data_IF_738631406019
#
_entry.id   IF_738631406019
#
_cell.length_a   1.000
_cell.length_b   1.000
_cell.length_c   1.000
_cell.angle_alpha   90.00
_cell.angle_beta   90.00
_cell.angle_gamma   90.00
#
_symmetry.space_group_name_H-M   'P 1'
#
loop_
_entity.id
_entity.type
_entity.pdbx_description
1 polymer ?
#
# COMPACT_ATOMS: atom_id res chain seq x y z
N UNK A 1 -48.82 -58.12 -30.36
CA UNK A 1 -49.74 -57.98 -29.67
C UNK A 1 -50.01 -57.00 -28.88
N UNK A 2 -50.89 -55.82 -29.14
CA UNK A 2 -51.04 -54.76 -29.35
C UNK A 2 -51.89 -54.42 -28.02
N UNK A 3 -52.29 -53.11 -27.50
CA UNK A 3 -53.15 -52.48 -26.77
C UNK A 3 -52.46 -51.90 -24.99
N UNK A 4 -52.55 -51.13 -24.74
CA UNK A 4 -52.71 -49.82 -24.99
C UNK A 4 -53.63 -49.77 -23.80
N UNK A 5 -53.77 -48.81 -22.45
CA UNK A 5 -54.40 -48.02 -22.10
C UNK A 5 -55.21 -47.84 -20.71
N UNK A 6 -54.49 -46.79 -19.48
CA UNK A 6 -55.41 -46.16 -18.88
C UNK A 6 -56.62 -46.06 -18.82
N UNK A 7 -56.82 -46.19 -17.82
CA UNK A 7 -58.34 -45.69 -17.50
C UNK A 7 -58.83 -44.86 -16.16
N UNK A 8 -59.06 -44.02 -16.55
CA UNK A 8 -59.76 -42.67 -15.17
C UNK A 8 -60.91 -42.75 -15.21
N UNK A 9 -61.44 -42.14 -13.81
CA UNK A 9 -62.63 -41.54 -13.55
C UNK A 9 -63.92 -42.66 -12.58
N UNK A 10 -64.11 -42.24 -11.55
CA UNK A 10 -65.09 -42.13 -11.01
C UNK A 10 -66.30 -43.47 -10.30
N UNK A 11 -67.10 -43.14 -9.34
CA UNK A 11 -67.46 -42.01 -8.16
C UNK A 11 -68.13 -42.84 -7.07
N UNK A 12 -68.44 -41.96 -5.71
CA UNK A 12 -69.86 -41.23 -5.00
C UNK A 12 -68.95 -42.15 -3.48
N UNK A 13 -69.59 -41.28 -2.51
CA UNK A 13 -70.54 -40.16 -2.53
C UNK A 13 -70.05 -40.04 -1.03
N UNK A 14 -70.50 -38.49 -0.80
CA UNK A 14 -71.36 -37.59 0.54
C UNK A 14 -70.23 -37.79 1.59
N UNK A 15 -70.54 -37.56 2.56
CA UNK A 15 -71.06 -36.55 3.34
C UNK A 15 -70.58 -35.05 3.96
N UNK A 16 -71.18 -34.15 3.68
CA UNK A 16 -71.09 -32.37 3.93
C UNK A 16 -71.03 -32.43 5.80
N UNK A 17 -70.63 -30.86 6.08
CA UNK A 17 -70.84 -29.59 6.92
C UNK A 17 -69.84 -29.15 7.51
N UNK A 18 -69.44 -28.01 7.09
CA UNK A 18 -69.44 -26.63 7.35
C UNK A 18 -69.54 -26.30 9.20
N UNK A 19 -69.05 -24.99 9.46
CA UNK A 19 -68.97 -24.16 9.66
C UNK A 19 -68.64 -23.02 10.48
N UNK A 20 -67.52 -21.95 10.37
CA UNK A 20 -67.21 -20.95 11.25
C UNK A 20 -66.58 -20.83 12.11
N UNK A 21 -65.83 -20.07 13.18
CA UNK A 21 -64.86 -19.09 12.29
C UNK A 21 -65.03 -18.34 13.76
N UNK A 22 -63.30 -17.44 13.65
CA UNK A 22 -63.67 -16.38 14.32
C UNK A 22 -62.14 -15.85 15.71
N UNK A 23 -61.68 -14.84 14.71
CA UNK A 23 -60.64 -14.02 15.24
C UNK A 23 -60.49 -13.53 16.75
N UNK A 24 -59.43 -13.35 17.39
CA UNK A 24 -59.54 -12.58 18.23
C UNK A 24 -58.41 -12.46 19.08
N UNK A 25 -57.03 -11.53 19.48
CA UNK A 25 -56.19 -11.02 20.19
C UNK A 25 -55.50 -11.79 21.31
N UNK A 26 -54.22 -11.49 20.83
CA UNK A 26 -53.14 -11.91 21.91
C UNK A 26 -52.73 -10.26 22.18
N UNK A 27 -53.09 -9.96 23.49
CA UNK A 27 -52.39 -8.88 24.70
C UNK A 27 -51.88 -9.15 26.01
N UNK A 28 -50.36 -8.65 26.07
CA UNK A 28 -50.03 -8.66 27.22
C UNK A 28 -49.74 -9.84 28.17
N UNK A 29 -48.75 -10.09 28.95
CA UNK A 29 -47.94 -9.17 29.94
C UNK A 29 -46.42 -9.68 29.97
N UNK A 30 -45.34 -8.45 29.70
CA UNK A 30 -43.73 -9.12 30.45
C UNK A 30 -43.88 -9.21 32.18
N UNK A 31 -43.12 -9.51 32.44
CA UNK A 31 -42.24 -9.62 33.43
C UNK A 31 -41.00 -10.32 33.44
N UNK A 32 -40.01 -9.39 33.97
CA UNK A 32 -38.51 -9.74 34.12
C UNK A 32 -38.28 -10.44 34.96
N UNK A 33 -37.03 -11.05 34.92
CA UNK A 33 -35.44 -11.77 35.59
C UNK A 33 -35.16 -12.75 34.89
N UNK A 34 -33.78 -12.05 33.74
CA UNK A 34 -32.41 -11.87 34.30
C UNK A 34 -31.55 -13.17 35.01
N UNK A 35 -30.59 -13.59 33.86
CA UNK A 35 -29.43 -14.23 34.24
C UNK A 35 -28.61 -15.21 32.94
N UNK A 36 -27.91 -15.07 32.37
CA UNK A 36 -27.00 -15.77 31.39
C UNK A 36 -26.25 -14.85 30.24
N UNK A 37 -25.25 -14.90 30.36
CA UNK A 37 -24.08 -14.66 29.21
C UNK A 37 -24.87 -14.18 28.11
N UNK A 38 -24.31 -12.64 27.90
CA UNK A 38 -23.35 -12.79 26.78
C UNK A 38 -23.08 -13.13 25.84
N UNK A 39 -24.01 -13.90 25.30
CA UNK A 39 -23.03 -14.64 24.02
C UNK A 39 -23.29 -13.86 22.71
N UNK A 40 -21.93 -14.01 22.11
CA UNK A 40 -21.73 -12.87 20.44
C UNK A 40 -23.06 -13.05 19.77
N UNK A 41 -24.01 -12.41 19.89
CA UNK A 41 -24.88 -11.63 18.94
C UNK A 41 -24.20 -11.05 17.90
N UNK A 42 -23.85 -11.66 17.15
CA UNK A 42 -23.54 -11.03 15.48
C UNK A 42 -24.61 -10.07 15.19
N UNK A 43 -24.08 -8.99 14.88
CA UNK A 43 -24.95 -7.65 14.29
C UNK A 43 -24.98 -7.95 13.32
N UNK A 44 -26.66 -7.73 12.74
CA UNK A 44 -26.98 -7.59 11.33
C UNK A 44 -26.38 -6.90 10.55
N UNK A 45 -25.36 -7.83 10.08
CA UNK A 45 -24.42 -6.67 8.46
C UNK A 45 -25.56 -5.80 7.48
N UNK A 46 -26.15 -4.57 7.97
CA UNK A 46 -26.36 -3.55 7.12
C UNK A 46 -26.09 -3.19 6.05
N UNK A 47 -26.57 -3.09 4.94
CA UNK A 47 -25.76 -2.79 3.69
C UNK A 47 -25.35 -1.74 3.78
N UNK A 48 -24.11 -0.96 3.36
CA UNK A 48 -23.28 0.51 3.63
C UNK A 48 -24.39 1.12 2.40
N UNK A 49 -25.01 2.48 2.58
CA UNK A 49 -24.92 3.47 1.69
C UNK A 49 -23.61 4.03 0.96
N UNK A 50 -24.58 4.73 0.22
CA UNK A 50 -23.33 5.54 -0.59
C UNK A 50 -22.66 6.28 -0.14
N UNK A 51 -21.46 5.58 0.76
CA UNK A 51 -20.75 6.20 1.90
C UNK A 51 -18.63 7.03 1.31
N UNK A 52 -18.84 7.81 2.09
CA UNK A 52 -17.75 8.94 1.20
C UNK A 52 -16.50 7.88 1.74
N UNK A 53 -16.57 6.77 2.38
CA UNK A 53 -15.57 6.01 2.39
C UNK A 53 -15.51 4.38 1.78
N UNK A 54 -16.06 4.25 0.55
CA UNK A 54 -16.25 3.53 -0.50
C UNK A 54 -14.52 3.26 -0.76
N UNK A 55 -13.63 4.29 -1.52
CA UNK A 55 -12.35 4.26 -1.88
C UNK A 55 -11.89 3.99 -0.53
N UNK A 56 -11.83 3.92 0.69
CA UNK A 56 -11.02 3.81 1.63
C UNK A 56 -11.17 1.93 1.89
N UNK A 57 -12.29 1.43 1.86
CA UNK A 57 -12.50 1.00 2.50
C UNK A 57 -12.19 -0.80 0.95
N UNK A 58 -12.04 -0.78 0.19
CA UNK A 58 -10.86 -1.44 -0.89
C UNK A 58 -9.66 -2.08 -0.48
N UNK A 59 -9.03 -1.00 0.32
CA UNK A 59 -7.75 -1.38 0.69
C UNK A 59 -7.90 -1.54 2.37
N UNK A 60 -8.49 -0.94 3.23
CA UNK A 60 -9.15 -1.02 4.25
C UNK A 60 -10.28 -1.64 5.10
N UNK A 61 -10.56 -2.33 4.28
CA UNK A 61 -11.85 -3.65 4.39
C UNK A 61 -12.40 -3.66 5.60
N UNK A 62 -11.76 -3.71 6.92
CA UNK A 62 -11.63 -4.28 8.28
C UNK A 62 -12.20 -3.53 8.65
N UNK A 63 -11.97 -1.70 8.24
CA UNK A 63 -12.69 -0.73 8.61
C UNK A 63 -14.17 -0.12 9.03
N UNK A 64 -14.86 -1.22 8.21
CA UNK A 64 -16.23 -0.48 7.91
C UNK A 64 -16.95 -1.11 8.82
N UNK A 65 -16.24 -2.40 10.14
CA UNK A 65 -16.70 -2.80 10.74
C UNK A 65 -16.63 -2.47 12.44
N UNK A 66 -15.35 -1.29 11.98
CA UNK A 66 -14.43 -1.43 13.69
C UNK A 66 -15.20 -0.15 14.23
N UNK A 67 -15.74 -0.01 15.61
CA UNK A 67 -16.22 0.45 16.01
C UNK A 67 -16.48 2.12 16.40
N UNK A 68 -14.97 2.58 16.04
CA UNK A 68 -14.97 4.19 15.75
C UNK A 68 -15.21 4.35 14.25
N UNK A 69 -15.10 3.72 13.14
CA UNK A 69 -15.18 3.93 12.17
C UNK A 69 -16.56 3.99 11.73
N UNK A 70 -17.56 2.89 12.12
CA UNK A 70 -18.88 2.82 11.85
C UNK A 70 -19.76 3.63 12.94
N UNK A 71 -19.37 3.64 14.08
CA UNK A 71 -20.04 4.86 15.19
C UNK A 71 -19.73 6.02 14.33
N UNK A 72 -19.21 6.37 13.66
CA UNK A 72 -18.94 7.89 12.75
C UNK A 72 -19.40 7.69 11.49
N UNK A 73 -19.51 6.87 11.05
CA UNK A 73 -20.48 7.33 9.55
C UNK A 73 -21.83 7.28 9.37
N UNK A 74 -22.40 6.86 10.89
CA UNK A 74 -23.19 7.22 10.78
C UNK A 74 -24.34 8.39 11.07
N UNK A 75 -23.50 9.70 11.67
CA UNK A 75 -23.37 10.90 11.58
C UNK A 75 -22.83 11.66 10.70
N UNK A 76 -22.31 11.02 9.80
CA UNK A 76 -21.79 11.44 8.06
C UNK A 76 -20.16 12.04 8.36
N UNK A 77 -19.46 11.19 9.58
CA UNK A 77 -18.07 11.81 10.04
C UNK A 77 -17.29 10.49 8.80
N UNK A 78 -16.47 11.14 7.82
CA UNK A 78 -15.74 9.99 6.98
C UNK A 78 -14.36 9.81 7.05
N UNK A 79 -13.70 9.23 6.95
CA UNK A 79 -12.58 8.75 6.62
C UNK A 79 -11.19 10.31 6.53
N UNK A 80 -11.91 10.75 5.50
CA UNK A 80 -11.42 12.38 5.28
C UNK A 80 -11.34 13.42 6.01
N UNK A 81 -12.87 12.85 7.00
CA UNK A 81 -13.09 13.90 7.97
C UNK A 81 -12.04 14.28 8.95
N UNK A 82 -11.51 13.23 9.04
CA UNK A 82 -10.18 13.11 10.36
C UNK A 82 -8.81 13.33 9.73
N UNK A 83 -8.58 11.92 8.60
CA UNK A 83 -7.26 12.25 7.99
C UNK A 83 -6.74 12.87 6.50
N UNK A 84 -7.73 14.00 6.74
CA UNK A 84 -7.91 14.71 5.67
C UNK A 84 -7.94 14.09 3.88
N UNK A 85 -7.97 14.17 2.71
CA UNK A 85 -8.48 14.27 1.65
C UNK A 85 -7.62 12.67 1.41
N UNK A 86 -6.32 13.12 2.06
CA UNK A 86 -5.59 11.77 1.32
C UNK A 86 -5.55 11.11 -0.01
N UNK A 87 -5.33 11.83 -1.18
CA UNK A 87 -5.41 11.41 -2.32
C UNK A 87 -4.65 10.80 -3.01
N UNK A 88 -3.64 11.14 -2.42
CA UNK A 88 -1.96 10.86 -3.17
C UNK A 88 -2.41 8.73 -2.25
N UNK A 89 -2.52 8.96 -1.14
CA UNK A 89 -3.04 7.59 -0.48
C UNK A 89 -3.55 6.85 -0.83
N UNK A 90 -4.74 7.02 -1.36
CA UNK A 90 -5.60 5.96 -2.36
C UNK A 90 -5.49 6.21 -3.63
N UNK A 91 -4.52 6.69 -3.96
CA UNK A 91 -3.65 5.72 -5.07
C UNK A 91 -2.81 5.49 -5.61
N UNK A 92 -1.90 4.97 -4.27
CA UNK A 92 -0.62 4.21 -4.17
C UNK A 92 -1.14 2.94 -3.63
N UNK A 93 -1.13 2.40 -4.73
CA UNK A 93 -1.32 0.51 -4.90
C UNK A 93 0.08 -0.38 -4.12
N UNK A 94 1.27 0.44 -3.82
CA UNK A 94 1.72 -0.11 -3.00
C UNK A 94 1.89 0.35 -1.61
N UNK A 95 1.17 0.28 -1.39
CA UNK A 95 0.69 1.31 0.59
C UNK A 95 1.81 1.96 0.97
N UNK A 96 2.88 2.76 0.38
CA UNK A 96 3.98 4.12 0.81
C UNK A 96 3.46 4.74 1.67
N UNK A 97 2.26 5.80 0.59
CA UNK A 97 1.91 6.95 1.00
C UNK A 97 1.52 6.99 1.75
N UNK A 98 1.54 7.64 3.03
CA UNK A 98 0.77 7.78 4.36
C UNK A 98 -0.13 8.68 3.93
N UNK A 99 -1.46 8.79 5.03
CA UNK A 99 -2.79 9.47 4.86
C UNK A 99 -2.12 10.94 5.22
N UNK A 100 -3.10 11.74 4.70
CA UNK A 100 -2.40 13.27 5.02
C UNK A 100 -2.01 13.76 6.44
N UNK A 101 -3.18 12.90 7.10
CA UNK A 101 -3.08 13.23 8.79
C UNK A 101 -3.07 12.08 9.27
N UNK A 102 -2.38 11.70 10.00
CA UNK A 102 -2.23 10.33 10.75
C UNK A 102 -1.84 10.76 12.40
N UNK A 103 -2.58 10.28 13.40
CA UNK A 103 -2.73 10.48 14.81
C UNK A 103 -1.13 9.52 15.82
N UNK A 104 -0.48 10.28 16.10
CA UNK A 104 0.20 9.51 16.99
C UNK A 104 -0.53 9.43 18.60
N UNK A 105 -0.10 8.08 19.18
CA UNK A 105 -1.47 7.84 20.75
C UNK A 105 -1.34 8.96 21.15
N UNK A 106 -0.04 10.03 21.36
CA UNK A 106 -0.35 11.22 22.59
C UNK A 106 -1.39 12.55 22.03
N UNK A 107 -2.04 12.34 20.47
CA UNK A 107 -2.82 13.17 19.66
C UNK A 107 -4.26 12.85 19.31
N UNK A 108 -4.07 10.95 19.55
CA UNK A 108 -5.71 10.72 19.73
C UNK A 108 -6.98 11.83 20.49
N UNK A 109 -6.59 11.65 21.78
CA UNK A 109 -7.80 12.76 23.01
C UNK A 109 -7.86 14.50 22.25
N UNK A 110 -6.74 14.85 22.12
CA UNK A 110 -7.04 16.57 21.40
C UNK A 110 -7.61 16.10 20.13
N UNK A 111 -7.40 15.38 18.94
CA UNK A 111 -8.53 14.92 17.94
C UNK A 111 -9.67 15.19 18.05
N UNK A 112 -9.84 13.58 18.98
CA UNK A 112 -11.40 13.63 19.86
C UNK A 112 -12.13 15.05 20.16
N UNK A 113 -11.26 15.66 20.82
CA UNK A 113 -12.05 16.42 21.56
C UNK A 113 -12.49 17.90 21.11
N UNK A 114 -11.92 17.60 19.44
CA UNK A 114 -12.66 18.93 18.24
C UNK A 114 -14.21 18.88 18.10
N UNK A 115 -14.69 17.36 18.53
CA UNK A 115 -16.36 17.61 18.46
C UNK A 115 -17.03 16.67 19.89
N UNK A 116 -15.79 16.37 20.95
CA UNK A 116 -16.73 15.45 21.63
C UNK A 116 -16.12 16.48 23.27
N UNK A 117 -17.12 16.63 23.86
CA UNK A 117 -17.18 17.74 24.82
C UNK A 117 -16.80 16.74 26.34
N UNK A 118 -16.71 15.37 26.05
CA UNK A 118 -16.41 14.25 27.11
C UNK A 118 -17.60 13.57 27.25
N UNK A 119 -18.22 13.06 28.68
CA UNK A 119 -18.84 12.03 29.09
C UNK A 119 -20.30 12.43 29.87
N UNK A 120 -20.78 12.29 29.81
CA UNK A 120 -22.50 12.26 30.10
C UNK A 120 -22.40 11.98 31.51
N UNK A 121 -22.23 10.77 31.95
CA UNK A 121 -22.22 9.61 33.08
C UNK A 121 -20.63 9.58 33.51
N UNK A 122 -19.78 10.29 34.18
CA UNK A 122 -18.54 9.94 34.77
C UNK A 122 -18.57 9.06 35.41
N UNK A 123 -19.25 9.13 36.51
CA UNK A 123 -18.83 8.06 37.33
C UNK A 123 -18.91 6.68 36.94
N UNK A 124 -20.24 6.24 36.38
CA UNK A 124 -19.60 5.50 35.61
C UNK A 124 -18.69 5.00 34.69
N UNK A 125 -17.83 6.28 33.95
CA UNK A 125 -16.70 5.90 33.46
C UNK A 125 -15.76 5.85 34.45
N UNK A 126 -15.61 6.09 35.50
CA UNK A 126 -14.88 5.91 36.68
C UNK A 126 -14.89 4.46 37.07
N UNK A 127 -16.01 3.81 37.26
CA UNK A 127 -16.40 2.33 37.90
C UNK A 127 -15.63 1.70 37.03
N UNK A 128 -16.18 1.87 35.70
CA UNK A 128 -15.89 1.07 34.89
C UNK A 128 -13.97 0.86 34.35
N UNK A 129 -13.38 2.03 34.80
CA UNK A 129 -11.98 2.50 34.54
C UNK A 129 -11.21 1.80 35.90
N UNK A 130 -12.18 1.45 36.94
CA UNK A 130 -10.79 1.26 37.79
C UNK A 130 -11.99 -0.78 38.01
N UNK A 131 -12.72 -1.14 37.63
CA UNK A 131 -12.77 -2.49 37.04
C UNK A 131 -12.09 -2.84 36.36
N UNK A 132 -11.74 -2.54 35.57
CA UNK A 132 -10.88 -2.62 33.98
C UNK A 132 -9.35 -2.58 34.03
N UNK A 133 -9.12 -1.61 34.98
CA UNK A 133 -7.36 -1.22 35.17
C UNK A 133 -6.34 -2.29 35.34
N UNK A 134 -5.95 -2.81 34.66
CA UNK A 134 -4.30 -3.30 34.15
C UNK A 134 -5.13 -4.31 33.33
N UNK A 135 -6.51 -4.53 32.80
CA UNK A 135 -7.38 -5.51 32.14
C UNK A 135 -7.16 -5.45 30.71
N UNK A 136 -7.07 -6.81 29.98
CA UNK A 136 -7.18 -6.59 28.63
C UNK A 136 -8.78 -6.60 28.03
N UNK A 137 -8.76 -5.11 27.07
CA UNK A 137 -10.24 -5.56 26.75
C UNK A 137 -10.53 -6.24 25.58
N UNK A 138 -12.10 -6.69 25.14
CA UNK A 138 -12.08 -7.45 23.81
C UNK A 138 -11.23 -6.73 22.49
N UNK A 139 -11.39 -5.14 22.52
CA UNK A 139 -10.72 -4.51 21.50
C UNK A 139 -9.00 -5.32 21.46
N UNK A 140 -8.32 -5.87 22.30
CA UNK A 140 -6.77 -5.78 22.91
C UNK A 140 -6.42 -4.74 23.11
N UNK A 141 -6.85 -3.86 23.93
CA UNK A 141 -5.88 -2.81 24.41
C UNK A 141 -6.32 -2.82 26.37
N UNK A 142 -5.25 -2.79 26.90
CA UNK A 142 -5.12 -2.37 28.43
C UNK A 142 -5.63 -1.05 28.82
N UNK A 143 -6.39 -1.07 29.93
CA UNK A 143 -6.71 -0.45 30.54
C UNK A 143 -5.94 0.19 31.94
N UNK A 144 -5.38 1.37 31.37
CA UNK A 144 -4.10 2.08 32.51
C UNK A 144 -4.63 3.57 33.05
N UNK A 145 -4.01 3.94 33.69
CA UNK A 145 -4.02 5.57 34.05
C UNK A 145 -4.31 6.34 33.19
N UNK A 146 -3.18 6.26 32.74
CA UNK A 146 -2.66 7.40 30.88
C UNK A 146 -3.81 6.22 29.94
N UNK A 147 -5.27 5.66 30.18
CA UNK A 147 -5.83 5.53 29.08
C UNK A 147 -6.33 6.25 28.24
N UNK A 148 -6.04 6.74 26.58
CA UNK A 148 -6.82 7.33 25.83
C UNK A 148 -8.17 6.49 25.18
N UNK A 149 -8.68 7.45 24.33
CA UNK A 149 -10.22 7.31 23.94
C UNK A 149 -10.30 6.07 23.10
N UNK A 150 -9.01 5.57 22.34
CA UNK A 150 -8.99 4.16 21.71
C UNK A 150 -8.79 3.18 22.38
N UNK A 151 -8.50 2.92 24.09
CA UNK A 151 -8.32 2.13 24.79
C UNK A 151 -9.42 1.57 25.13
N UNK A 152 -10.86 1.87 25.46
CA UNK A 152 -12.05 1.99 25.23
C UNK A 152 -12.57 1.74 24.44
N UNK A 153 -12.67 2.66 23.68
CA UNK A 153 -13.57 2.87 22.17
C UNK A 153 -13.33 1.88 20.70
N UNK A 154 -12.43 1.75 21.15
CA UNK A 154 -11.78 0.74 19.87
C UNK A 154 -10.74 1.07 19.36
N UNK A 155 -10.17 -0.01 18.62
CA UNK A 155 -8.57 0.01 18.04
C UNK A 155 -8.35 0.94 17.15
N UNK A 156 -8.81 1.54 16.59
CA UNK A 156 -9.00 2.14 15.00
C UNK A 156 -7.86 2.32 14.46
N UNK A 157 -7.22 1.26 14.58
CA UNK A 157 -5.78 1.14 13.97
C UNK A 157 -6.02 -0.17 12.61
N UNK A 158 -5.59 0.19 11.70
CA UNK A 158 -5.41 -1.06 11.25
C UNK A 158 -3.67 -1.70 11.70
N UNK A 159 -4.32 -2.77 12.22
CA UNK A 159 -3.15 -3.82 12.67
C UNK A 159 -2.89 -4.30 11.55
N UNK A 160 -1.57 -3.62 10.88
CA UNK A 160 -1.25 -4.49 10.00
C UNK A 160 -0.83 -5.80 10.78
N UNK A 161 -1.77 -6.59 10.66
CA UNK A 161 -1.21 -8.02 11.13
C UNK A 161 0.48 -8.64 10.67
N UNK A 162 1.05 -8.43 11.71
CA UNK A 162 2.10 -8.93 11.80
C UNK A 162 2.35 -9.98 10.94
N UNK A 163 2.35 -9.98 9.54
CA UNK A 163 2.98 -11.52 9.26
C UNK A 163 3.94 -11.87 9.68
N UNK A 164 3.21 -13.23 10.00
CA UNK A 164 3.73 -14.26 10.73
C UNK A 164 5.14 -14.05 9.97
N UNK A 165 6.26 -14.03 11.03
CA UNK A 165 7.07 -13.60 10.77
C UNK A 165 8.03 -14.39 9.32
N UNK A 166 8.06 -13.23 8.27
CA UNK A 166 8.45 -14.04 7.58
C UNK A 166 9.81 -13.84 7.17
N UNK A 167 10.95 -14.95 7.06
CA UNK A 167 11.70 -15.18 6.73
C UNK A 167 12.62 -14.04 7.17
N UNK A 168 13.30 -13.17 7.74
CA UNK A 168 13.85 -11.74 8.22
C UNK A 168 13.73 -10.92 6.36
N UNK A 169 13.25 -10.72 5.84
CA UNK A 169 13.62 -10.12 4.74
C UNK A 169 14.22 -8.89 4.65
N UNK A 170 15.44 -8.86 4.17
CA UNK A 170 16.16 -7.37 4.44
C UNK A 170 15.01 -5.96 4.14
N UNK A 171 14.44 -5.44 4.95
CA UNK A 171 13.94 -3.95 4.57
C UNK A 171 14.34 -3.34 3.89
N UNK A 172 13.45 -2.27 2.92
CA UNK A 172 13.54 -1.21 2.20
C UNK A 172 13.93 -0.25 2.58
N UNK A 173 15.02 -0.23 2.32
CA UNK A 173 16.26 1.40 2.38
C UNK A 173 16.12 2.54 1.52
N UNK A 174 15.99 3.84 2.00
CA UNK A 174 15.70 4.96 1.36
C UNK A 174 17.02 5.27 0.38
N UNK A 175 17.25 5.25 -0.52
CA UNK A 175 18.26 6.07 -1.07
C UNK A 175 18.23 7.35 -1.35
N UNK A 176 16.80 8.09 -1.66
CA UNK A 176 16.57 9.28 -1.58
C UNK A 176 15.66 9.70 -0.58
N UNK A 177 16.08 10.35 0.70
CA UNK A 177 15.72 10.92 1.80
C UNK A 177 14.59 11.50 1.99
N UNK A 178 14.54 12.39 0.84
CA UNK A 178 12.91 13.60 0.39
C UNK A 178 13.36 14.53 0.69
N UNK A 179 15.07 14.65 1.47
CA UNK A 179 15.47 16.17 1.99
C UNK A 179 16.16 16.52 1.28
N UNK A 180 17.13 16.00 0.40
CA UNK A 180 18.85 16.44 0.66
C UNK A 180 18.81 15.58 -0.31
N UNK A 181 20.71 15.51 -1.02
CA UNK A 181 20.99 14.85 -1.71
C UNK A 181 22.26 13.76 -0.63
N UNK A 182 22.37 14.05 0.21
CA UNK A 182 22.70 12.71 1.11
C UNK A 182 23.15 11.37 0.50
N UNK A 183 23.81 10.66 0.26
CA UNK A 183 24.64 9.35 -0.29
C UNK A 183 24.59 9.60 -1.90
N UNK A 184 24.40 10.39 -1.97
CA UNK A 184 24.49 10.99 -3.76
C UNK A 184 25.51 11.91 -3.90
N UNK A 185 26.38 11.52 -5.13
CA UNK A 185 27.72 12.51 -5.91
C UNK A 185 26.49 13.11 -7.12
N UNK A 186 26.37 14.60 -7.14
CA UNK A 186 26.42 14.95 -8.62
C UNK A 186 27.06 14.73 -9.97
N UNK A 187 26.90 14.43 -10.48
CA UNK A 187 28.03 15.19 -11.96
C UNK A 187 27.89 16.53 -11.80
N UNK A 188 26.85 16.83 -11.90
CA UNK A 188 26.77 18.17 -12.32
C UNK A 188 25.37 19.05 -11.20
N UNK A 189 25.90 19.13 -9.87
CA UNK A 189 24.93 20.33 -8.66
C UNK A 189 23.89 20.75 -9.31
N UNK A 190 24.32 21.75 -10.31
CA UNK A 190 22.93 22.77 -10.69
C UNK A 190 22.01 21.95 -11.88
N UNK A 191 22.06 20.34 -12.60
CA UNK A 191 20.77 19.59 -13.07
C UNK A 191 19.91 18.88 -12.30
N UNK A 192 20.09 19.48 -10.66
CA UNK A 192 19.37 18.51 -9.88
C UNK A 192 18.68 19.56 -8.54
N UNK A 193 17.65 19.14 -8.09
CA UNK A 193 17.10 20.01 -7.25
C UNK A 193 16.22 19.37 -6.63
N UNK A 194 15.86 19.99 -4.86
CA UNK A 194 14.95 18.84 -4.06
C UNK A 194 14.01 20.06 -4.17
N UNK A 195 12.76 19.82 -4.34
CA UNK A 195 11.28 20.65 -4.01
C UNK A 195 10.30 19.74 -3.78
N UNK A 196 9.55 20.58 -2.80
CA UNK A 196 8.78 19.42 -2.25
C UNK A 196 8.86 17.93 -2.20
N UNK A 197 9.64 17.63 -1.33
CA UNK A 197 10.18 15.92 -1.36
C UNK A 197 10.09 15.14 -2.14
N UNK A 198 10.77 16.00 -3.26
CA UNK A 198 10.71 15.55 -4.69
C UNK A 198 11.92 15.86 -5.72
N UNK A 199 12.89 15.19 -5.78
CA UNK A 199 14.14 15.21 -7.02
C UNK A 199 13.34 15.56 -7.96
N UNK A 200 13.99 16.53 -8.48
CA UNK A 200 13.12 17.19 -9.73
C UNK A 200 14.35 17.21 -10.56
N UNK A 201 14.61 17.18 -11.90
CA UNK A 201 15.77 17.57 -12.73
C UNK A 201 14.70 17.87 -14.55
N UNK A 202 15.23 18.95 -15.15
CA UNK A 202 15.20 19.74 -16.42
C UNK A 202 15.87 19.83 -17.34
N UNK A 203 15.60 18.52 -18.61
CA UNK A 203 16.54 18.66 -19.48
C UNK A 203 17.42 19.92 -19.89
N UNK A 204 18.25 20.06 -20.20
CA UNK A 204 19.28 21.45 -20.12
C UNK A 204 19.70 20.98 -21.90
N UNK A 205 20.03 21.67 -22.52
CA UNK A 205 20.30 21.64 -23.94
C UNK A 205 21.70 22.21 -24.39
N UNK A 206 22.12 22.60 -23.04
CA UNK A 206 23.82 23.49 -22.91
C UNK A 206 24.52 22.24 -22.06
N UNK A 207 23.98 20.80 -21.95
CA UNK A 207 24.70 19.96 -21.39
C UNK A 207 24.48 18.88 -22.17
N UNK A 208 25.24 17.79 -21.67
CA UNK A 208 25.25 16.44 -22.22
C UNK A 208 24.49 15.57 -21.76
N UNK A 209 24.96 15.20 -20.10
CA UNK A 209 23.31 14.81 -19.38
C UNK A 209 23.99 15.18 -18.11
N UNK A 210 23.26 15.22 -17.10
CA UNK A 210 23.69 15.06 -15.79
C UNK A 210 23.28 13.80 -14.90
N UNK A 211 24.22 13.73 -13.87
CA UNK A 211 23.49 12.42 -13.03
C UNK A 211 24.03 12.34 -12.11
N UNK A 212 23.22 12.01 -10.48
CA UNK A 212 23.13 11.60 -9.42
C UNK A 212 23.62 9.58 -9.52
N UNK A 213 24.69 9.37 -8.72
CA UNK A 213 25.44 8.40 -8.53
C UNK A 213 25.25 8.01 -6.67
N UNK A 214 25.79 7.22 -6.52
CA UNK A 214 25.30 6.33 -5.27
C UNK A 214 26.78 6.39 -4.89
N UNK A 215 26.85 6.79 -3.62
CA UNK A 215 28.17 6.71 -2.92
C UNK A 215 28.59 5.22 -2.55
N UNK A 216 27.71 4.58 -2.16
CA UNK A 216 28.12 3.18 -1.81
C UNK A 216 27.46 2.09 -3.25
N UNK A 217 27.99 1.06 -3.52
CA UNK A 217 27.84 0.12 -4.48
C UNK A 217 27.03 -1.22 -3.72
N UNK A 218 25.93 -1.92 -4.47
CA UNK A 218 25.25 -2.50 -4.91
C UNK A 218 25.43 -4.08 -5.15
N UNK A 219 25.25 -5.52 -4.96
CA UNK A 219 25.79 -6.15 -5.47
C UNK A 219 24.12 -6.60 -5.94
N UNK A 220 23.75 -8.07 -5.24
CA UNK A 220 22.08 -8.45 -5.74
C UNK A 220 21.13 -7.67 -4.63
N UNK A 221 19.98 -7.53 -5.32
CA UNK A 221 18.65 -5.84 -4.71
C UNK A 221 18.07 -6.09 -5.64
N UNK A 222 16.68 -5.60 -5.46
CA UNK A 222 15.84 -5.38 -5.73
C UNK A 222 15.21 -3.48 -5.41
N UNK A 223 15.67 -2.73 -6.89
CA UNK A 223 14.97 -1.34 -7.06
C UNK A 223 14.43 -0.87 -7.57
N UNK A 224 13.69 -0.19 -6.35
CA UNK A 224 12.27 0.78 -6.22
C UNK A 224 12.26 2.02 -7.07
N UNK A 225 11.82 2.96 -7.59
CA UNK A 225 12.24 4.11 -8.55
C UNK A 225 10.35 4.61 -8.93
N UNK A 226 10.15 5.53 -7.96
CA UNK A 226 8.83 5.70 -8.33
C UNK A 226 8.92 7.48 -9.30
N UNK A 227 8.66 7.93 -10.38
CA UNK A 227 8.68 8.94 -10.82
C UNK A 227 7.39 9.23 -11.83
N UNK A 228 7.89 10.83 -12.14
CA UNK A 228 6.51 11.25 -13.33
C UNK A 228 7.45 12.23 -14.07
N UNK A 229 6.78 12.00 -15.16
CA UNK A 229 7.83 12.57 -16.80
C UNK A 229 7.02 13.29 -17.12
N UNK A 230 7.08 14.46 -17.53
CA UNK A 230 6.35 15.67 -17.81
C UNK A 230 7.07 15.87 -19.23
N UNK A 231 6.60 15.57 -20.62
CA UNK A 231 6.74 15.90 -21.89
C UNK A 231 7.92 14.94 -22.05
N UNK A 232 8.96 14.90 -23.40
CA UNK A 232 10.12 14.01 -23.71
C UNK A 232 10.82 14.14 -23.13
N UNK A 233 11.12 13.23 -22.16
CA UNK A 233 12.36 13.10 -20.51
C UNK A 233 12.89 11.78 -21.81
N UNK A 234 14.10 12.21 -21.59
CA UNK A 234 15.42 10.69 -22.46
C UNK A 234 16.12 10.77 -20.69
N UNK A 235 15.51 9.35 -19.56
CA UNK A 235 16.38 9.03 -18.50
C UNK A 235 16.40 7.63 -18.17
N UNK A 236 17.32 7.57 -17.81
CA UNK A 236 17.36 5.75 -17.23
C UNK A 236 18.18 5.99 -15.88
N UNK A 237 18.55 4.60 -15.36
CA UNK A 237 19.01 4.39 -13.97
C UNK A 237 19.82 3.42 -14.47
N UNK A 238 21.39 3.47 -14.11
CA UNK A 238 22.35 2.60 -14.24
C UNK A 238 22.14 1.84 -13.01
N UNK A 239 22.13 0.05 -13.00
CA UNK A 239 21.94 -0.91 -11.96
C UNK A 239 23.43 -1.25 -11.27
N UNK A 240 24.49 -1.04 -11.92
CA UNK A 240 25.66 -2.16 -11.31
C UNK A 240 27.08 -1.12 -12.21
N UNK A 241 27.08 0.56 -12.25
CA UNK A 241 27.95 1.44 -12.75
C UNK A 241 29.32 0.77 -12.14
N UNK A 242 30.29 0.59 -12.88
CA UNK A 242 31.87 0.44 -12.36
C UNK A 242 32.19 1.20 -12.55
N UNK A 243 33.47 1.44 -12.07
CA UNK A 243 34.30 3.10 -11.84
C UNK A 243 34.70 3.28 -13.46
N UNK A 244 35.40 2.27 -14.19
CA UNK A 244 35.96 2.03 -15.35
C UNK A 244 35.23 1.88 -16.70
N UNK A 245 33.79 1.10 -16.10
CA UNK A 245 33.15 -0.03 -17.32
C UNK A 245 31.57 0.40 -16.84
N UNK A 246 30.74 0.52 -17.99
CA UNK A 246 29.52 1.15 -17.63
C UNK A 246 28.41 -0.27 -16.78
N UNK A 247 27.95 -0.29 -17.01
CA UNK A 247 26.84 -1.15 -16.17
C UNK A 247 25.30 -1.12 -16.48
N UNK A 248 24.54 -2.45 -16.94
CA UNK A 248 22.95 -2.52 -16.94
C UNK A 248 22.46 -1.47 -16.64
N UNK A 249 21.65 -0.69 -17.51
CA UNK A 249 20.81 -0.31 -17.23
C UNK A 249 19.25 -0.13 -17.47
N UNK A 250 18.30 0.27 -16.78
CA UNK A 250 16.70 0.51 -16.89
C UNK A 250 16.51 1.65 -17.47
N UNK A 251 15.83 1.98 -18.37
CA UNK A 251 14.92 2.98 -19.15
C UNK A 251 14.00 3.60 -17.85
N UNK A 252 14.11 4.68 -17.38
CA UNK A 252 12.76 5.49 -16.68
C UNK A 252 12.43 6.71 -17.31
N UNK A 253 12.23 7.24 -18.59
CA UNK A 253 11.90 8.33 -19.20
C UNK A 253 11.84 7.71 -20.65
N UNK A 254 11.06 8.34 -21.33
CA UNK A 254 11.05 7.86 -22.72
C UNK A 254 10.55 9.52 -23.48
N UNK A 255 11.55 9.71 -24.35
CA UNK A 255 11.90 10.70 -25.40
C UNK A 255 11.16 11.01 -26.80
N UNK A 256 10.41 9.70 -26.74
CA UNK A 256 9.96 8.88 -28.14
C UNK A 256 11.21 8.71 -29.09
N UNK A 257 12.39 9.09 -28.83
CA UNK A 257 13.30 8.60 -29.74
C UNK A 257 14.09 7.55 -29.45
N UNK A 258 14.01 6.71 -27.99
CA UNK A 258 14.63 5.76 -28.36
C UNK A 258 14.16 4.39 -28.15
N UNK A 259 14.35 3.58 -28.91
CA UNK A 259 13.43 2.78 -29.22
C UNK A 259 12.65 1.63 -27.91
N UNK A 260 13.09 1.68 -26.43
CA UNK A 260 12.41 1.33 -25.67
C UNK A 260 11.75 2.04 -24.56
N UNK A 261 10.69 2.09 -24.19
CA UNK A 261 9.95 2.70 -22.94
C UNK A 261 10.42 2.17 -21.77
N UNK A 262 9.76 2.77 -20.43
CA UNK A 262 10.52 2.26 -19.23
C UNK A 262 10.42 1.26 -18.98
N UNK A 263 10.82 0.95 -18.32
CA UNK A 263 11.25 -0.68 -17.80
C UNK A 263 12.20 -1.46 -19.11
N UNK A 264 12.67 -0.66 -20.07
CA UNK A 264 13.52 -1.86 -20.95
C UNK A 264 14.57 -1.63 -20.17
N UNK A 265 15.42 -2.67 -20.52
CA UNK A 265 17.01 -2.92 -19.60
C UNK A 265 17.71 -3.23 -21.04
N UNK A 266 19.05 -2.55 -21.06
CA UNK A 266 19.81 -2.40 -21.44
C UNK A 266 21.29 -3.11 -21.24
N UNK A 267 22.16 -3.48 -22.17
CA UNK A 267 23.64 -4.11 -21.63
C UNK A 267 24.41 -2.83 -21.28
N UNK A 268 24.18 -1.85 -22.46
CA UNK A 268 25.13 -0.10 -22.81
C UNK A 268 24.04 0.27 -23.43
N UNK A 269 24.36 2.22 -23.48
CA UNK A 269 23.91 3.12 -23.94
C UNK A 269 23.47 2.65 -25.13
N UNK A 270 23.59 1.59 -26.38
CA UNK A 270 23.45 1.35 -27.51
C UNK A 270 22.81 0.39 -27.85
N UNK A 271 22.87 -0.18 -26.56
CA UNK A 271 22.67 -2.01 -27.22
C UNK A 271 21.53 -2.79 -25.98
N UNK A 272 20.03 -2.75 -26.69
CA UNK A 272 19.18 -3.12 -25.79
C UNK A 272 19.29 -4.15 -25.49
N UNK A 273 19.06 -4.97 -24.48
CA UNK A 273 18.74 -6.65 -23.54
C UNK A 273 17.31 -6.99 -23.72
N UNK A 274 16.93 -6.10 -23.22
CA UNK A 274 15.13 -6.07 -23.17
C UNK A 274 14.51 -4.64 -23.87
N UNK A 275 13.96 -5.04 -24.67
CA UNK A 275 13.00 -3.65 -25.10
C UNK A 275 11.59 -3.61 -24.23
N UNK A 276 11.31 -2.57 -23.72
CA UNK A 276 9.91 -2.32 -23.74
C UNK A 276 9.25 -1.74 -24.71
N UNK A 277 8.28 -2.47 -25.35
CA UNK A 277 7.30 -1.24 -26.93
C UNK A 277 5.96 -1.27 -26.37
N UNK A 278 5.72 -1.26 -25.30
CA UNK A 278 4.27 -1.05 -24.82
C UNK A 278 4.04 0.28 -24.17
N UNK A 279 2.77 0.67 -24.82
CA UNK A 279 2.67 1.84 -24.58
C UNK A 279 1.68 1.90 -23.35
N UNK A 280 0.78 1.47 -22.90
CA UNK A 280 0.24 1.03 -21.74
C UNK A 280 0.51 0.71 -20.76
N UNK A 281 2.37 0.39 -21.06
CA UNK A 281 2.22 0.44 -19.35
C UNK A 281 2.92 1.59 -18.50
N UNK A 282 3.17 2.62 -19.33
CA UNK A 282 3.37 4.20 -18.26
C UNK A 282 2.19 4.92 -18.11
N UNK A 283 2.13 5.24 -17.77
CA UNK A 283 1.22 6.53 -17.30
C UNK A 283 2.12 7.79 -17.31
N UNK A 284 1.68 8.69 -18.59
CA UNK A 284 2.27 9.93 -19.10
C UNK A 284 1.91 10.94 -18.00
N UNK A 285 0.64 11.06 -17.34
CA UNK A 285 0.35 11.94 -16.09
C UNK A 285 0.22 11.86 -15.10
N UNK A 286 0.56 10.47 -14.45
CA UNK A 286 0.34 9.84 -13.00
C UNK A 286 1.84 9.83 -12.99
N UNK A 287 2.00 9.38 -11.65
CA UNK A 287 3.38 8.85 -11.08
C UNK A 287 3.29 7.52 -11.54
N UNK A 288 4.61 6.75 -12.11
CA UNK A 288 4.58 5.82 -11.81
C UNK A 288 6.04 4.99 -11.18
N UNK A 289 5.83 3.33 -10.93
CA UNK A 289 6.53 2.68 -9.96
C UNK A 289 7.18 1.61 -11.25
N UNK A 290 8.63 2.20 -11.41
CA UNK A 290 9.48 0.95 -12.03
C UNK A 290 10.50 0.29 -11.13
N UNK A 291 10.10 -1.00 -10.76
CA UNK A 291 10.93 -2.46 -10.03
C UNK A 291 12.05 -2.92 -10.93
N UNK A 292 13.09 -2.50 -10.40
CA UNK A 292 14.15 -3.73 -10.82
C UNK A 292 14.09 -4.78 -9.61
N UNK A 293 14.69 -6.35 -10.06
CA UNK A 293 15.34 -7.23 -9.68
C UNK A 293 17.12 -7.61 -10.09
N UNK A 294 18.12 -7.67 -9.99
CA UNK A 294 19.05 -7.60 -10.15
C UNK A 294 19.71 -8.76 -8.71
N UNK A 295 19.54 -10.11 -9.44
CA UNK A 295 19.55 -11.22 -8.77
C UNK A 295 21.33 -12.19 -9.53
N UNK A 296 22.40 -11.96 -9.29
CA UNK A 296 23.75 -12.26 -9.80
C UNK A 296 23.65 -11.75 -10.89
N UNK A 297 23.61 -12.49 -12.32
CA UNK A 297 23.41 -11.57 -13.55
C UNK A 297 22.55 -11.70 -14.53
N UNK A 298 20.77 -11.88 -13.11
CA UNK A 298 20.08 -11.55 -14.25
C UNK A 298 18.96 -10.50 -13.62
N UNK A 299 18.42 -10.33 -14.72
CA UNK A 299 17.62 -8.84 -14.51
C UNK A 299 16.20 -8.80 -14.57
N UNK A 300 15.21 -8.82 -13.77
CA UNK A 300 14.06 -8.85 -14.41
C UNK A 300 13.22 -7.15 -13.59
N UNK A 301 12.24 -6.95 -14.72
CA UNK A 301 12.08 -5.32 -14.61
C UNK A 301 10.66 -5.75 -14.27
N UNK A 302 9.51 -4.69 -13.70
CA UNK A 302 8.33 -4.48 -13.81
C UNK A 302 7.56 -2.82 -13.71
N UNK A 303 7.24 -2.76 -14.42
CA UNK A 303 6.22 -0.93 -14.56
C UNK A 303 4.87 -1.29 -14.19
N UNK A 304 4.66 -0.52 -12.93
CA UNK A 304 3.17 -0.11 -12.58
C UNK A 304 2.83 -1.57 -12.10
N UNK A 305 3.34 -2.74 -11.28
CA UNK A 305 2.97 -3.63 -11.06
C UNK A 305 2.92 -4.83 -12.14
N UNK A 306 3.18 -4.07 -13.34
CA UNK A 306 3.17 -5.58 -14.53
C UNK A 306 4.37 -5.61 -14.90
N UNK A 307 4.64 -7.16 -15.29
CA UNK A 307 6.13 -7.36 -15.37
C UNK A 307 6.36 -7.33 -17.03
N UNK A 308 7.40 -6.19 -17.10
CA UNK A 308 8.03 -6.19 -18.67
C UNK A 308 9.06 -7.27 -19.33
N UNK A 309 9.43 -7.67 -18.49
CA UNK A 309 10.29 -9.10 -18.74
C UNK A 309 11.41 -9.44 -18.23
N UNK A 310 12.52 -10.58 -18.10
CA UNK A 310 13.98 -10.65 -17.52
C UNK A 310 14.43 -11.03 -18.59
N UNK A 311 15.72 -10.99 -18.13
CA UNK A 311 17.35 -11.01 -19.56
C UNK A 311 18.43 -11.18 -18.17
N UNK A 312 19.29 -12.54 -18.66
CA UNK A 312 20.60 -12.73 -18.33
C UNK A 312 21.43 -11.72 -18.90
N UNK A 313 22.45 -11.26 -18.61
CA UNK A 313 23.22 -9.75 -18.97
C UNK A 313 25.01 -9.80 -18.12
N UNK A 314 25.86 -10.66 -18.95
CA UNK A 314 27.15 -10.17 -18.33
C UNK A 314 27.54 -9.16 -17.60
N UNK A 315 27.98 -8.71 -16.92
CA UNK A 315 28.34 -7.09 -16.13
C UNK A 315 28.88 -7.41 -15.09
N UNK A 316 29.11 -6.21 -14.11
CA UNK A 316 29.71 -6.17 -12.88
C UNK A 316 28.96 -7.15 -11.93
N UNK A 317 29.26 -7.54 -10.96
CA UNK A 317 28.12 -8.52 -9.97
C UNK A 317 28.07 -7.46 -8.60
N UNK A 318 28.95 -6.23 -8.88
CA UNK A 318 28.53 -5.29 -7.89
C UNK A 318 28.62 -3.84 -8.72
N UNK A 319 27.99 -2.57 -8.13
CA UNK A 319 28.36 -1.54 -8.68
C UNK A 319 27.59 0.08 -7.77
N UNK A 320 27.71 0.63 -8.51
CA UNK A 320 26.92 2.63 -8.05
C UNK A 320 25.49 1.77 -9.11
N UNK A 321 24.70 2.60 -7.83
CA UNK A 321 23.85 3.12 -8.96
C UNK A 321 23.15 4.59 -9.22
N UNK A 322 23.02 4.85 -10.48
CA UNK A 322 22.97 6.14 -11.06
C UNK A 322 22.12 6.57 -11.39
N UNK A 323 21.72 7.71 -11.49
CA UNK A 323 20.29 7.93 -12.06
C UNK A 323 20.81 9.16 -12.78
N UNK A 324 20.31 9.06 -14.51
CA UNK A 324 20.87 9.78 -15.43
C UNK A 324 19.70 10.51 -16.64
N UNK A 325 19.96 11.90 -16.75
CA UNK A 325 18.92 12.78 -17.41
C UNK A 325 19.91 13.47 -18.63
N UNK A 326 19.55 12.98 -19.86
CA UNK A 326 20.09 13.46 -21.11
C UNK A 326 19.74 14.67 -21.48
N UNK A 327 20.40 15.96 -22.57
CA UNK A 327 19.93 16.82 -22.64
C UNK A 327 18.85 16.56 -23.63
N UNK A 328 18.19 17.65 -23.55
CA UNK A 328 16.67 17.71 -24.45
C UNK A 328 16.56 19.26 -24.89
N UNK A 329 16.67 19.37 -26.51
CA UNK A 329 16.22 20.77 -26.87
C UNK A 329 14.72 20.77 -27.20
N UNK A 330 13.55 19.43 -27.49
CA UNK A 330 12.78 19.99 -28.40
C UNK A 330 11.74 20.31 -27.67
N UNK A 331 11.53 20.28 -25.92
CA UNK A 331 10.34 21.19 -25.36
C UNK A 331 10.68 21.80 -23.86
N UNK A 332 10.64 23.40 -23.34
CA UNK A 332 11.28 23.89 -22.38
C UNK A 332 10.23 23.15 -21.35
N UNK A 333 9.08 22.49 -21.27
CA UNK A 333 8.33 22.54 -20.19
C UNK A 333 8.59 20.76 -19.82
N UNK A 334 9.21 19.91 -20.35
CA UNK A 334 10.37 18.70 -19.94
C UNK A 334 10.74 18.68 -18.56
N UNK A 335 10.18 18.00 -18.02
CA UNK A 335 11.05 17.56 -16.43
C UNK A 335 10.56 15.78 -15.88
N UNK A 336 11.77 15.66 -15.57
CA UNK A 336 11.29 14.13 -13.83
C UNK A 336 11.26 14.71 -13.37
N UNK A 337 10.58 14.03 -12.29
CA UNK A 337 10.04 13.90 -10.95
C UNK A 337 10.44 12.80 -10.50
N UNK A 338 11.37 12.45 -9.46
CA UNK A 338 11.11 11.35 -8.65
C UNK A 338 10.48 11.61 -7.41
N UNK A 339 10.12 11.09 -7.05
CA UNK A 339 9.02 10.82 -5.60
C UNK A 339 10.24 9.81 -4.46
N UNK A 340 10.90 8.73 -4.56
CA UNK A 340 11.23 7.68 -4.33
C UNK A 340 12.32 6.93 -4.57
N UNK A 341 12.92 6.63 -4.24
CA UNK A 341 14.01 5.60 -4.90
C UNK A 341 14.52 4.90 -3.31
N UNK A 342 13.93 3.39 -3.42
CA UNK A 342 14.15 2.53 -2.54
C UNK A 342 15.10 1.30 -2.88
N UNK A 343 15.87 0.88 -1.88
CA UNK A 343 16.49 -0.39 -2.20
C UNK A 343 16.27 -1.35 -0.99
N UNK A 344 15.98 -2.45 -1.79
CA UNK A 344 16.66 -3.77 -1.05
C UNK A 344 17.71 -5.07 -1.25
N UNK A 345 18.30 -4.74 -0.48
CA UNK A 345 19.50 -5.91 -0.74
C UNK A 345 19.03 -7.41 -0.58
N UNK A 346 19.51 -8.32 -1.77
CA UNK A 346 18.83 -9.72 -1.60
C UNK A 346 20.21 -10.51 -1.03
N UNK A 347 19.88 -11.28 0.29
CA UNK A 347 20.95 -12.15 0.98
C UNK A 347 21.48 -12.73 -0.28
N UNK A 348 23.31 -13.01 -0.73
CA UNK A 348 23.58 -14.03 -1.58
C UNK A 348 23.44 -15.22 -1.14
N UNK A 349 23.37 -16.49 -1.40
CA UNK A 349 23.48 -17.71 -0.57
C UNK A 349 24.52 -18.12 0.06
N UNK A 350 25.85 -17.07 -0.07
CA UNK A 350 27.33 -17.06 0.24
C UNK A 350 27.46 -16.53 1.53
N UNK A 351 26.78 -15.79 1.77
CA UNK A 351 26.95 -14.55 2.89
C UNK A 351 26.64 -15.47 4.43
N UNK A 352 25.49 -16.81 4.54
CA UNK A 352 25.24 -17.74 5.09
C UNK A 352 26.09 -18.50 6.04
N UNK A 353 27.25 -18.69 5.07
CA UNK A 353 28.58 -19.73 5.49
C UNK A 353 29.47 -19.01 5.99
N UNK A 354 29.64 -17.65 6.33
CA UNK A 354 30.79 -17.00 7.07
C UNK A 354 30.60 -16.49 9.34
N UNK A 355 28.80 -16.56 8.82
CA UNK A 355 28.68 -16.47 10.45
C UNK A 355 28.88 -17.47 11.51
N UNK A 356 28.45 -18.51 10.75
CA UNK A 356 28.79 -19.75 11.28
C UNK A 356 29.62 -20.94 11.93
N UNK A 357 30.99 -19.72 11.85
CA UNK A 357 32.07 -20.84 11.92
C UNK A 357 33.34 -20.37 12.63
N UNK A 358 32.49 -18.89 13.65
CA UNK A 358 33.44 -18.48 14.28
C UNK A 358 32.88 -19.03 16.13
N UNK A 359 33.02 -19.82 16.66
CA UNK A 359 32.28 -20.00 17.69
C UNK A 359 33.10 -21.66 18.05
N UNK A 360 33.63 -21.68 19.18
CA UNK A 360 34.59 -23.29 19.66
C UNK A 360 35.61 -23.16 18.65
N UNK A 361 36.79 -23.08 19.76
CA UNK A 361 37.92 -24.26 20.30
C UNK A 361 38.82 -23.85 20.45
N UNK A 362 39.66 -23.99 21.62
CA UNK A 362 39.35 -24.62 22.67
C UNK A 362 39.80 -23.84 24.13
#
# INVERSE_FOLDING_TARGET
MIKIQNSKRRSRTADSVSILGALALVALLQTWGVCGGHEDREQPKQPARADGNALCYTCHLGLQYEAITAGHAMPGVMCMSCHGPSVEHMHDEMQVTKPDRLFGRGQVNDMCSACHEGHTDVARVEAFRDEWLGKTRPNGRVITKTSICTDCHGTHNYIVESRPSAVAESPWIPLFNRSDLQGWTASDAAGWSVKAARLTAVPDPSRKRTSLVTEDEYADFQLSITFRAHGPVQAWASLRQGKDTGGPSVTIGDSGMSPGRPGSIWLSEKVPALANLREDTVDRVAWNTLLVEARQNQYSTWLNGEEIGRVRLDGPARGRIAVHLAAYSGNQDSSLQISEIQIKRLESPAEKKNESTSGDAP
#
